data_IF_167637405361
#
_entry.id   IF_167637405361
#
_cell.length_a   1.000
_cell.length_b   1.000
_cell.length_c   1.000
_cell.angle_alpha   90.00
_cell.angle_beta   90.00
_cell.angle_gamma   90.00
#
_symmetry.space_group_name_H-M   'P 1'
#
loop_
_entity.id
_entity.type
_entity.pdbx_description
1 polymer ?
#
# COMPACT_ATOMS: atom_id res chain seq x y z
N UNK A 1 -8.43 -2.15 -16.60
CA UNK A 1 -6.49 -1.78 -15.83
C UNK A 1 -7.13 -0.28 -15.12
N UNK A 2 -6.67 0.07 -14.26
CA UNK A 2 -6.65 1.28 -13.63
C UNK A 2 -5.24 2.02 -13.86
N UNK A 3 -5.25 3.03 -14.69
CA UNK A 3 -4.32 3.91 -15.00
C UNK A 3 -4.43 5.61 -14.55
N UNK A 4 -3.16 6.51 -14.53
CA UNK A 4 -3.57 8.02 -14.66
C UNK A 4 -4.06 7.88 -15.67
N UNK A 5 -4.16 7.68 -17.00
CA UNK A 5 -4.66 8.23 -18.51
C UNK A 5 -6.30 7.25 -18.26
N UNK A 6 -6.70 6.70 -17.69
CA UNK A 6 -7.80 5.30 -17.86
C UNK A 6 -8.13 5.37 -15.97
N UNK A 7 -8.39 6.43 -15.55
CA UNK A 7 -9.11 6.07 -13.78
C UNK A 7 -10.16 5.11 -13.88
N UNK A 8 -9.72 4.40 -12.71
CA UNK A 8 -11.14 3.05 -12.41
C UNK A 8 -12.02 3.99 -11.73
N UNK A 9 -13.34 3.39 -11.67
CA UNK A 9 -14.60 4.09 -10.96
C UNK A 9 -14.21 3.49 -9.16
N UNK A 10 -13.31 2.89 -9.10
CA UNK A 10 -12.72 2.80 -7.40
C UNK A 10 -11.08 3.44 -7.57
N UNK A 11 -10.75 4.43 -8.87
CA UNK A 11 -10.28 5.67 -8.34
C UNK A 11 -9.64 6.13 -6.88
N UNK A 12 -9.21 5.63 -5.56
CA UNK A 12 -8.86 6.26 -4.34
C UNK A 12 -8.36 8.03 -4.91
N UNK A 13 -7.49 7.77 -5.70
CA UNK A 13 -6.67 9.35 -5.75
C UNK A 13 -7.89 10.42 -5.88
N UNK A 14 -8.28 9.79 -6.98
CA UNK A 14 -9.53 11.29 -7.37
C UNK A 14 -10.99 11.02 -6.01
N UNK A 15 -10.91 10.32 -5.19
CA UNK A 15 -12.01 10.22 -4.10
C UNK A 15 -11.23 10.84 -2.98
N UNK A 16 -10.46 10.83 -2.73
CA UNK A 16 -9.74 11.26 -1.16
C UNK A 16 -9.94 12.84 -0.75
N UNK A 17 -10.34 13.09 -0.02
CA UNK A 17 -10.76 14.50 0.78
C UNK A 17 -9.07 15.34 0.65
N UNK A 18 -9.57 16.63 0.60
CA UNK A 18 -8.15 16.86 0.59
C UNK A 18 -7.43 17.41 1.29
N UNK A 19 -7.29 17.21 2.84
CA UNK A 19 -6.47 17.00 3.68
C UNK A 19 -6.23 15.23 3.85
N UNK A 20 -6.60 14.46 3.37
CA UNK A 20 -6.63 12.83 3.34
C UNK A 20 -4.97 12.56 3.22
N UNK A 21 -4.32 12.28 3.70
CA UNK A 21 -2.87 11.73 3.44
C UNK A 21 -2.77 10.52 3.44
N UNK A 22 -2.34 9.46 1.88
CA UNK A 22 -2.02 8.60 1.49
C UNK A 22 -1.04 8.10 1.05
N UNK A 23 -0.77 6.87 0.77
CA UNK A 23 0.24 6.47 0.56
C UNK A 23 0.44 5.71 -1.38
N UNK A 24 1.16 5.54 -2.56
CA UNK A 24 0.78 5.14 -3.27
C UNK A 24 2.06 3.95 -3.80
N UNK A 25 1.48 3.01 -3.93
CA UNK A 25 2.20 1.93 -4.29
C UNK A 25 2.24 1.69 -6.11
N UNK A 26 3.25 1.67 -6.29
CA UNK A 26 3.70 1.65 -8.17
C UNK A 26 3.65 0.50 -8.45
N UNK A 27 2.85 -0.19 -9.95
CA UNK A 27 3.07 -1.51 -10.26
C UNK A 27 4.13 -1.91 -10.52
N UNK A 28 5.07 -1.70 -10.70
CA UNK A 28 6.89 -1.62 -10.43
C UNK A 28 7.35 -2.00 -9.52
N UNK A 29 6.60 -1.70 -8.48
CA UNK A 29 7.35 -2.25 -7.35
C UNK A 29 6.71 -3.66 -7.62
N UNK A 30 7.87 -4.54 -7.22
CA UNK A 30 7.37 -6.53 -7.27
C UNK A 30 6.62 -6.51 -5.90
N UNK A 31 6.51 -5.55 -4.70
CA UNK A 31 5.48 -6.20 -3.65
C UNK A 31 4.50 -5.74 -3.67
N UNK A 32 4.24 -4.70 -4.03
CA UNK A 32 3.04 -3.88 -4.41
C UNK A 32 1.93 -5.42 -4.77
N UNK A 33 1.55 -6.12 -5.83
CA UNK A 33 0.62 -6.62 -6.25
C UNK A 33 0.29 -7.58 -4.86
N UNK A 34 1.23 -8.80 -4.25
CA UNK A 34 0.94 -9.23 -2.78
C UNK A 34 -0.10 -8.13 -1.64
N UNK A 35 0.38 -6.54 -1.48
CA UNK A 35 0.04 -6.35 -0.61
C UNK A 35 -1.40 -5.70 -0.96
N UNK A 36 -1.48 -5.43 -2.22
CA UNK A 36 -2.84 -5.12 -2.43
C UNK A 36 -4.37 -6.07 -2.03
N UNK A 37 -4.13 -7.55 -2.69
CA UNK A 37 -4.45 -8.70 -2.64
C UNK A 37 -4.24 -9.43 -1.07
N UNK A 38 -3.48 -8.42 -0.15
CA UNK A 38 -3.74 -8.69 1.26
C UNK A 38 -4.59 -7.90 2.00
N UNK A 39 -4.48 -6.94 1.69
CA UNK A 39 -5.64 -5.69 1.85
C UNK A 39 -7.43 -5.85 1.64
N UNK A 40 -7.25 -6.45 0.18
CA UNK A 40 -8.08 -6.99 -0.24
C UNK A 40 -9.04 -8.20 0.43
N UNK A 41 -8.11 -9.19 1.12
CA UNK A 41 -8.23 -10.57 1.74
C UNK A 41 -8.89 -9.62 3.29
N UNK A 42 -7.74 -9.01 3.96
CA UNK A 42 -7.99 -8.32 5.41
C UNK A 42 -9.82 -7.94 5.07
N UNK A 43 -9.92 -6.89 3.88
CA UNK A 43 -11.57 -6.06 4.07
C UNK A 43 -12.88 -6.86 3.74
N UNK A 44 -12.56 -7.94 3.38
CA UNK A 44 -13.66 -9.57 3.03
C UNK A 44 -13.35 -10.13 4.15
N UNK A 45 -12.93 -10.50 4.85
CA UNK A 45 -12.57 -11.71 5.97
C UNK A 45 -12.08 -12.46 6.16
N UNK A 46 -10.99 -12.85 4.76
CA UNK A 46 -10.79 -14.22 4.41
C UNK A 46 -8.86 -14.18 5.45
N UNK A 47 -8.65 -13.69 6.63
CA UNK A 47 -7.73 -14.19 7.17
C UNK A 47 -6.92 -15.23 6.79
N UNK A 48 -7.33 -16.14 6.77
CA UNK A 48 -6.14 -17.26 5.79
C UNK A 48 -5.29 -16.65 4.67
N UNK A 49 -6.33 -16.49 3.87
CA UNK A 49 -5.83 -15.66 2.27
C UNK A 49 -5.06 -14.37 2.28
N UNK A 50 -5.13 -13.26 3.15
CA UNK A 50 -4.52 -12.51 3.76
C UNK A 50 -3.00 -13.10 4.59
N UNK A 51 -3.05 -13.84 4.75
CA UNK A 51 -1.76 -14.26 5.91
C UNK A 51 -0.85 -14.94 4.62
N UNK A 52 -1.08 -15.70 3.84
CA UNK A 52 -0.50 -16.61 2.28
C UNK A 52 -0.20 -14.72 1.36
N UNK A 53 -0.86 -14.11 0.98
CA UNK A 53 -0.59 -12.80 0.51
C UNK A 53 0.41 -11.89 1.37
N UNK A 54 0.72 -12.06 2.40
CA UNK A 54 1.41 -11.52 3.22
C UNK A 54 3.21 -12.06 2.91
N UNK A 55 3.16 -13.35 2.77
CA UNK A 55 4.07 -14.21 2.77
C UNK A 55 4.95 -14.03 1.86
N UNK A 56 3.56 -14.12 0.63
CA UNK A 56 4.33 -14.39 -0.97
C UNK A 56 4.92 -12.17 -1.42
N UNK A 57 4.14 -11.28 -0.34
CA UNK A 57 4.79 -10.17 -0.27
C UNK A 57 6.28 -10.00 0.29
N UNK A 58 6.21 -10.95 1.71
CA UNK A 58 7.69 -11.32 2.21
C UNK A 58 8.85 -12.04 1.34
N UNK A 59 8.57 -12.83 0.38
CA UNK A 59 9.02 -13.69 -0.30
C UNK A 59 9.74 -12.69 -1.90
N UNK A 60 8.77 -11.94 -2.23
CA UNK A 60 8.79 -10.96 -3.05
C UNK A 60 10.27 -9.84 -2.59
N UNK A 61 10.15 -9.25 -1.74
CA UNK A 61 11.40 -8.39 -0.84
C UNK A 61 12.42 -9.51 -0.68
N UNK A 62 12.50 -10.65 -0.82
CA UNK A 62 14.24 -11.16 -0.79
C UNK A 62 14.57 -10.91 -2.23
N UNK A 63 14.08 -10.53 -3.18
CA UNK A 63 15.03 -10.14 -4.14
C UNK A 63 14.82 -9.12 -5.02
N UNK A 64 14.87 -8.45 -3.84
CA UNK A 64 14.94 -6.87 -4.33
C UNK A 64 16.15 -6.18 -2.97
N UNK A 65 17.04 -5.63 -3.42
CA UNK A 65 18.14 -4.77 -2.12
C UNK A 65 16.91 -4.14 -1.13
N UNK A 66 17.55 -4.19 0.08
CA UNK A 66 16.88 -3.49 1.14
C UNK A 66 17.32 -1.67 1.06
N UNK A 67 16.95 -0.77 1.55
CA UNK A 67 16.25 0.11 1.75
C UNK A 67 16.68 0.35 3.10
N UNK A 68 17.69 0.98 3.48
CA UNK A 68 18.16 1.51 4.83
C UNK A 68 17.42 2.38 5.83
N UNK A 69 16.90 1.64 6.91
CA UNK A 69 16.00 2.51 7.54
C UNK A 69 15.91 3.87 7.69
N UNK A 70 17.32 4.48 7.94
CA UNK A 70 17.59 5.87 7.56
C UNK A 70 17.25 6.53 6.34
N UNK A 71 17.24 5.54 4.91
CA UNK A 71 16.58 6.59 3.93
C UNK A 71 15.52 7.39 3.92
N UNK A 72 15.47 8.42 3.50
CA UNK A 72 14.11 9.45 2.91
C UNK A 72 13.17 9.24 2.64
N UNK A 73 13.19 7.92 1.98
CA UNK A 73 11.91 7.48 1.72
C UNK A 73 11.39 6.23 2.60
N UNK A 74 11.99 5.47 2.87
CA UNK A 74 11.50 5.01 4.04
C UNK A 74 10.86 5.18 5.76
N UNK A 75 11.81 6.76 5.76
CA UNK A 75 11.24 7.64 6.53
C UNK A 75 9.71 7.75 6.53
N UNK A 76 10.28 8.31 5.56
CA UNK A 76 8.46 9.36 4.65
C UNK A 76 7.19 8.12 4.56
N UNK A 77 7.63 7.14 4.12
CA UNK A 77 6.30 6.24 4.19
C UNK A 77 6.12 6.07 5.64
N UNK A 78 7.11 5.74 6.98
CA UNK A 78 6.76 5.51 7.95
C UNK A 78 5.82 6.91 8.36
N UNK A 79 6.14 7.70 8.28
CA UNK A 79 5.32 9.46 8.59
C UNK A 79 4.23 9.31 8.20
N UNK A 80 3.97 9.32 6.56
CA UNK A 80 2.43 9.40 6.24
C UNK A 80 1.29 8.29 6.66
N UNK A 81 2.56 6.73 7.26
CA UNK A 81 1.68 6.15 7.75
C UNK A 81 1.12 6.55 9.31
N UNK A 82 1.31 7.96 9.89
CA UNK A 82 1.48 7.74 10.79
C UNK A 82 0.19 8.96 10.70
N UNK A 83 0.40 9.84 9.95
CA UNK A 83 -0.70 10.88 9.37
C UNK A 83 -1.60 10.69 9.06
N UNK A 84 -1.86 9.43 8.60
CA UNK A 84 -3.57 8.15 8.13
C UNK A 84 -3.74 7.94 9.13
N UNK A 85 -3.19 8.00 10.09
CA UNK A 85 -3.51 7.33 11.42
C UNK A 85 -4.12 8.34 12.59
N UNK A 86 -3.45 9.50 12.32
CA UNK A 86 -3.81 10.92 12.93
C UNK A 86 -5.55 11.43 12.77
N UNK A 87 -5.47 11.70 11.09
CA UNK A 87 -6.15 12.04 10.15
C UNK A 87 -7.37 11.13 11.01
N UNK A 88 -7.83 9.83 10.24
CA UNK A 88 -8.46 8.57 11.13
C UNK A 88 -9.29 9.13 12.17
N UNK A 89 -8.74 9.41 13.12
CA UNK A 89 -9.02 9.57 14.62
C UNK A 89 -9.61 11.20 14.98
N UNK A 90 -9.16 12.47 14.15
CA UNK A 90 -10.09 13.49 14.00
C UNK A 90 -11.26 13.57 13.34
#
# INVERSE_FOLDING_TARGET
MSSKIEPSQFDAYSKAETDEPFFTLLARDPIAPSLVEAWAYLRSGQIGAAEIAFKQAVDAATHIDPQMPGEAQIRSAFEVADECRQWARS
#
